data_IF_361928941067
#
_entry.id   IF_361928941067
#
_cell.length_a   1.000
_cell.length_b   1.000
_cell.length_c   1.000
_cell.angle_alpha   90.00
_cell.angle_beta   90.00
_cell.angle_gamma   90.00
#
_symmetry.space_group_name_H-M   'P 1'
#
loop_
_entity.id
_entity.type
_entity.pdbx_description
1 polymer ?
#
# COMPACT_ATOMS: atom_id res chain seq x y z
N UNK A 1 3.63 -67.50 -58.24
CA UNK A 1 4.92 -66.95 -57.49
C UNK A 1 5.60 -66.21 -58.87
N UNK A 2 6.11 -64.91 -58.85
CA UNK A 2 5.66 -63.76 -57.82
C UNK A 2 5.68 -62.75 -58.92
N UNK A 3 4.52 -61.64 -59.10
CA UNK A 3 4.66 -60.60 -59.13
C UNK A 3 5.36 -59.23 -59.09
N UNK A 4 5.48 -57.71 -59.70
CA UNK A 4 6.15 -56.97 -59.87
C UNK A 4 6.36 -56.39 -58.29
N UNK A 5 7.39 -55.02 -58.98
CA UNK A 5 8.11 -53.63 -57.67
C UNK A 5 6.73 -53.04 -57.56
N UNK A 6 6.91 -52.42 -56.28
CA UNK A 6 6.85 -51.05 -55.83
C UNK A 6 7.36 -50.65 -54.51
N UNK A 7 7.83 -49.80 -54.90
CA UNK A 7 8.87 -48.74 -54.10
C UNK A 7 8.20 -47.83 -52.82
N UNK A 8 8.44 -48.22 -51.69
CA UNK A 8 8.48 -46.94 -50.90
C UNK A 8 8.56 -46.68 -49.21
N UNK A 9 9.88 -46.61 -49.36
CA UNK A 9 10.30 -45.97 -47.69
C UNK A 9 9.86 -45.95 -46.41
N UNK A 10 10.34 -46.60 -45.47
CA UNK A 10 10.19 -45.89 -43.89
C UNK A 10 11.60 -46.89 -43.48
N UNK A 11 12.23 -45.29 -42.29
CA UNK A 11 12.80 -45.68 -41.10
C UNK A 11 14.13 -46.07 -40.80
N UNK A 12 14.86 -45.05 -41.56
CA UNK A 12 16.30 -44.70 -40.97
C UNK A 12 16.34 -44.15 -39.62
N UNK A 13 16.30 -44.89 -38.78
CA UNK A 13 16.90 -44.47 -37.23
C UNK A 13 17.83 -43.58 -37.15
N UNK A 14 17.03 -41.88 -37.15
CA UNK A 14 18.12 -40.99 -36.76
C UNK A 14 17.70 -40.64 -35.45
N UNK A 15 18.97 -40.32 -34.84
CA UNK A 15 18.95 -39.72 -33.80
C UNK A 15 18.71 -37.98 -34.16
N UNK A 16 17.46 -37.87 -33.34
CA UNK A 16 17.20 -36.60 -33.19
C UNK A 16 17.46 -36.00 -31.71
N UNK A 17 18.52 -35.62 -31.57
CA UNK A 17 18.46 -34.41 -31.10
C UNK A 17 17.56 -34.02 -30.02
N UNK A 18 18.34 -34.00 -29.00
CA UNK A 18 18.16 -33.23 -27.80
C UNK A 18 18.94 -31.59 -27.88
N UNK A 19 17.63 -30.97 -28.85
CA UNK A 19 17.70 -29.32 -28.57
C UNK A 19 16.79 -28.66 -28.40
N UNK A 20 16.36 -28.24 -27.46
CA UNK A 20 15.74 -27.10 -26.41
C UNK A 20 16.41 -26.98 -25.18
N UNK A 21 17.87 -26.75 -24.90
CA UNK A 21 18.74 -26.11 -24.33
C UNK A 21 18.79 -24.86 -24.97
N UNK A 22 17.54 -23.82 -25.55
CA UNK A 22 18.04 -22.69 -25.90
C UNK A 22 18.32 -22.15 -24.13
N UNK A 23 19.65 -21.40 -24.08
CA UNK A 23 20.52 -20.59 -23.13
C UNK A 23 19.17 -19.91 -23.01
N UNK A 24 17.83 -19.98 -22.23
CA UNK A 24 17.31 -18.75 -21.26
C UNK A 24 18.34 -17.87 -20.14
N UNK A 25 18.47 -16.79 -20.48
CA UNK A 25 19.27 -15.86 -19.59
C UNK A 25 18.95 -15.86 -18.48
N UNK A 26 19.37 -15.15 -16.94
CA UNK A 26 19.04 -16.26 -15.22
C UNK A 26 17.35 -15.03 -15.24
N UNK A 27 17.21 -14.00 -16.58
CA UNK A 27 15.88 -13.55 -16.63
C UNK A 27 14.83 -13.86 -16.63
N UNK A 28 14.74 -14.75 -17.83
CA UNK A 28 14.10 -15.92 -17.92
C UNK A 28 13.76 -17.12 -16.89
N UNK A 29 14.20 -16.96 -16.25
CA UNK A 29 14.55 -18.44 -15.21
C UNK A 29 13.74 -17.31 -13.68
N UNK A 30 13.80 -16.16 -13.19
CA UNK A 30 13.34 -15.41 -12.59
C UNK A 30 11.93 -15.10 -12.77
N UNK A 31 11.73 -14.96 -14.02
CA UNK A 31 10.45 -14.31 -14.67
C UNK A 31 9.40 -15.67 -14.11
N UNK A 32 9.74 -17.06 -15.09
CA UNK A 32 8.88 -17.75 -15.03
C UNK A 32 9.57 -19.18 -13.72
N UNK A 33 9.77 -18.17 -12.92
CA UNK A 33 10.30 -18.53 -11.52
C UNK A 33 8.77 -18.35 -10.73
N UNK A 34 8.81 -16.81 -11.12
CA UNK A 34 8.11 -15.82 -9.98
C UNK A 34 6.29 -16.29 -10.81
N UNK A 35 6.17 -16.66 -11.93
CA UNK A 35 4.75 -17.29 -12.56
C UNK A 35 4.51 -18.80 -12.07
N UNK A 36 6.03 -19.49 -11.80
CA UNK A 36 5.55 -20.58 -11.57
C UNK A 36 5.31 -21.10 -9.76
N UNK A 37 5.82 -20.14 -9.35
CA UNK A 37 5.36 -20.24 -7.66
C UNK A 37 4.07 -19.41 -7.32
N UNK A 38 3.19 -20.40 -6.41
CA UNK A 38 1.93 -20.52 -5.66
C UNK A 38 2.42 -18.43 -5.08
N UNK A 39 3.28 -18.33 -4.26
CA UNK A 39 3.54 -17.23 -3.72
C UNK A 39 3.73 -16.26 -4.33
N UNK A 40 4.42 -16.74 -5.77
CA UNK A 40 4.87 -14.97 -6.72
C UNK A 40 3.71 -14.78 -6.75
N UNK A 41 3.14 -15.61 -7.33
CA UNK A 41 1.22 -15.43 -7.90
C UNK A 41 0.95 -14.55 -7.26
N UNK A 42 0.67 -15.26 -5.73
CA UNK A 42 -0.50 -14.71 -4.71
C UNK A 42 -0.30 -13.03 -4.83
N UNK A 43 1.60 -12.81 -4.46
CA UNK A 43 1.74 -11.01 -4.35
C UNK A 43 1.18 -10.62 -6.13
N UNK A 44 1.33 -11.13 -7.11
CA UNK A 44 0.53 -10.20 -8.08
C UNK A 44 -0.64 -10.19 -7.75
N UNK A 45 -1.72 -11.16 -7.88
CA UNK A 45 -2.51 -11.23 -8.18
C UNK A 45 -3.19 -10.32 -6.76
N UNK A 46 -2.69 -10.55 -5.30
CA UNK A 46 -3.36 -9.55 -4.56
C UNK A 46 -2.73 -7.93 -5.00
N UNK A 47 -1.82 -7.48 -5.21
CA UNK A 47 -1.60 -6.26 -5.51
C UNK A 47 -2.36 -5.87 -6.83
N UNK A 48 -2.51 -6.44 -7.63
CA UNK A 48 -3.89 -6.37 -8.71
C UNK A 48 -5.45 -6.25 -8.03
N UNK A 49 -5.69 -6.27 -7.39
CA UNK A 49 -6.71 -7.28 -7.00
C UNK A 49 -6.97 -5.45 -6.02
N UNK A 50 -5.55 -5.54 -5.16
CA UNK A 50 -6.12 -4.50 -4.40
C UNK A 50 -5.95 -3.03 -4.97
N UNK A 51 -4.91 -2.53 -6.03
CA UNK A 51 -5.49 -1.29 -6.69
C UNK A 51 -6.25 -1.55 -7.61
N UNK A 52 -7.45 -2.20 -8.16
CA UNK A 52 -8.21 -2.36 -8.83
C UNK A 52 -9.67 -1.55 -8.07
N UNK A 53 -10.00 -2.86 -6.71
CA UNK A 53 -10.79 -2.15 -5.66
C UNK A 53 -10.49 -0.99 -5.32
N UNK A 54 -9.34 -0.63 -4.98
CA UNK A 54 -9.09 1.04 -4.18
C UNK A 54 -9.32 1.88 -5.78
N UNK A 55 -9.17 1.90 -6.10
CA UNK A 55 -9.17 2.95 -7.58
C UNK A 55 -10.73 2.95 -7.54
N UNK A 56 -11.62 2.18 -7.89
CA UNK A 56 -12.75 1.90 -7.66
C UNK A 56 -13.43 2.43 -6.44
N UNK A 57 -13.02 2.34 -5.27
CA UNK A 57 -13.25 2.76 -4.44
C UNK A 57 -13.06 4.73 -3.95
N UNK A 58 -11.71 4.83 -4.55
CA UNK A 58 -11.85 6.07 -4.80
C UNK A 58 -12.52 6.85 -5.43
N UNK A 59 -13.00 6.53 -6.57
CA UNK A 59 -13.98 6.83 -7.50
C UNK A 59 -15.54 7.18 -6.74
N UNK A 60 -15.93 6.14 -6.29
CA UNK A 60 -17.41 6.05 -5.60
C UNK A 60 -17.39 7.13 -4.51
N UNK A 61 -15.82 7.26 -3.72
CA UNK A 61 -16.08 8.18 -2.56
C UNK A 61 -16.35 10.10 -3.02
N UNK A 62 -15.53 9.97 -4.42
CA UNK A 62 -15.21 10.99 -4.98
C UNK A 62 -17.00 11.85 -5.28
N UNK A 63 -17.47 10.54 -5.55
CA UNK A 63 -18.61 10.94 -6.30
C UNK A 63 -19.59 10.81 -5.23
N UNK A 64 -19.84 11.18 -4.01
CA UNK A 64 -20.25 11.53 -2.80
C UNK A 64 -21.54 10.38 -2.78
N UNK A 65 -21.19 9.00 -3.35
CA UNK A 65 -22.48 8.05 -3.47
C UNK A 65 -22.72 7.21 -1.94
N UNK A 66 -21.50 7.34 -1.01
CA UNK A 66 -21.17 6.30 0.18
C UNK A 66 -21.11 7.06 1.13
N UNK A 67 -21.87 7.05 2.22
CA UNK A 67 -21.37 7.97 3.78
C UNK A 67 -21.07 6.69 4.34
N UNK A 68 -20.32 5.72 4.25
CA UNK A 68 -20.46 4.50 5.25
C UNK A 68 -18.89 4.50 5.87
N UNK A 69 -18.48 4.57 7.52
CA UNK A 69 -17.18 4.45 7.38
C UNK A 69 -16.60 3.42 7.38
N UNK A 70 -16.81 1.97 7.04
CA UNK A 70 -16.48 0.71 6.97
C UNK A 70 -15.76 0.73 5.04
N UNK A 71 -16.48 1.50 4.46
CA UNK A 71 -16.16 1.51 3.04
C UNK A 71 -14.58 2.84 3.35
N UNK A 72 -14.91 3.68 3.07
CA UNK A 72 -13.72 4.29 3.53
C UNK A 72 -12.56 3.90 4.49
N UNK A 73 -12.74 2.65 5.64
CA UNK A 73 -11.34 1.82 6.02
C UNK A 73 -11.22 1.20 5.09
N UNK A 74 -12.22 0.37 4.56
CA UNK A 74 -11.12 -0.68 3.61
C UNK A 74 -10.37 0.32 2.25
N UNK A 75 -10.84 1.86 2.01
CA UNK A 75 -10.40 1.94 0.56
C UNK A 75 -9.03 2.49 0.94
N UNK A 76 -9.21 3.41 2.42
CA UNK A 76 -7.97 3.84 2.77
C UNK A 76 -6.78 3.59 3.50
N UNK A 77 -7.47 2.24 4.23
CA UNK A 77 -6.34 1.62 4.92
C UNK A 77 -6.19 0.34 5.21
N UNK A 78 -6.75 -0.66 4.36
CA UNK A 78 -7.11 -1.97 4.41
C UNK A 78 -6.58 -2.27 2.83
N UNK A 79 -7.12 -1.79 2.07
CA UNK A 79 -6.26 -2.03 0.51
C UNK A 79 -4.91 -1.67 0.48
N UNK A 80 -4.81 -0.07 1.10
CA UNK A 80 -3.53 0.12 0.58
C UNK A 80 -2.37 -0.88 1.10
N UNK A 81 -2.73 -1.05 2.67
CA UNK A 81 -2.16 -2.09 3.16
C UNK A 81 -1.73 -3.71 2.82
N UNK A 82 -3.00 -4.14 2.07
CA UNK A 82 -2.90 -5.23 1.29
C UNK A 82 -2.16 -5.00 -0.11
N UNK A 83 -2.23 -4.00 -1.09
CA UNK A 83 -1.01 -3.78 -1.56
C UNK A 83 0.00 -3.60 -1.60
N UNK A 84 1.12 -2.81 -0.41
CA UNK A 84 2.03 -3.57 0.22
C UNK A 84 2.49 -4.22 0.32
N UNK A 85 1.57 -5.31 1.24
CA UNK A 85 2.23 -6.69 1.49
C UNK A 85 2.43 -7.16 0.31
N UNK A 86 1.11 -7.22 -0.82
CA UNK A 86 1.30 -8.01 -1.95
C UNK A 86 3.05 -8.07 -2.74
N UNK A 87 3.12 -6.02 -2.81
CA UNK A 87 4.53 -5.88 -3.35
C UNK A 87 5.72 -6.38 -2.56
N UNK A 88 5.60 -6.37 -0.89
CA UNK A 88 7.04 -7.29 -0.20
C UNK A 88 6.87 -8.33 -0.93
N UNK A 89 5.49 -8.92 -0.88
CA UNK A 89 5.50 -10.64 -1.26
C UNK A 89 6.47 -11.38 -2.29
N UNK A 90 6.75 -10.45 -2.98
CA UNK A 90 7.26 -10.16 -5.03
C UNK A 90 8.59 -10.77 -4.60
N UNK A 91 9.12 -9.87 -4.10
CA UNK A 91 11.09 -10.06 -3.78
C UNK A 91 11.23 -11.74 -2.38
N UNK A 92 9.99 -10.98 -1.31
CA UNK A 92 10.51 -12.32 -0.52
C UNK A 92 9.98 -14.00 -1.66
N UNK A 93 9.00 -14.09 -2.17
CA UNK A 93 9.08 -15.25 -3.18
C UNK A 93 10.90 -15.14 -3.62
N UNK A 94 11.03 -14.30 -4.72
CA UNK A 94 12.03 -14.23 -5.32
C UNK A 94 13.50 -14.80 -4.48
N UNK A 95 13.39 -14.51 -3.22
CA UNK A 95 14.76 -14.19 -2.83
C UNK A 95 14.83 -15.68 -2.36
N UNK A 96 13.43 -16.33 -1.53
CA UNK A 96 13.39 -17.51 -0.99
C UNK A 96 13.83 -18.78 -2.04
N UNK A 97 13.13 -18.69 -3.50
CA UNK A 97 13.21 -19.13 -4.66
C UNK A 97 15.16 -19.57 -5.14
N UNK A 98 15.72 -18.28 -4.66
CA UNK A 98 17.02 -17.81 -4.91
C UNK A 98 17.84 -18.97 -4.18
N UNK A 99 17.34 -18.78 -2.74
CA UNK A 99 17.96 -19.49 -1.49
C UNK A 99 17.83 -21.27 -1.55
N UNK A 100 16.70 -21.67 -2.34
CA UNK A 100 16.63 -22.89 -2.90
C UNK A 100 17.30 -23.15 -4.03
N UNK A 101 17.84 -22.70 -5.14
CA UNK A 101 18.71 -22.93 -6.03
C UNK A 101 19.84 -22.62 -5.80
N UNK A 102 20.43 -22.34 -4.69
CA UNK A 102 21.99 -21.98 -4.08
C UNK A 102 21.67 -23.77 -3.44
N UNK A 103 21.05 -24.16 -3.01
CA UNK A 103 21.11 -25.07 -2.19
C UNK A 103 20.94 -26.74 -2.90
N UNK A 104 19.86 -26.39 -3.45
CA UNK A 104 19.92 -27.44 -4.99
C UNK A 104 21.36 -27.60 -6.04
N UNK A 105 21.91 -26.85 -5.83
CA UNK A 105 22.98 -26.39 -6.68
C UNK A 105 22.31 -25.85 -8.58
N UNK A 106 21.09 -25.55 -8.66
CA UNK A 106 20.55 -25.55 -9.85
C UNK A 106 21.25 -24.59 -10.65
N UNK A 107 22.16 -23.24 -10.01
CA UNK A 107 22.08 -21.96 -10.76
C UNK A 107 23.04 -21.31 -9.81
N UNK A 108 24.06 -21.29 -10.76
CA UNK A 108 25.82 -20.54 -10.41
C UNK A 108 26.01 -19.29 -10.94
N UNK A 109 24.93 -19.13 -11.66
CA UNK A 109 24.98 -17.27 -12.60
C UNK A 109 24.35 -16.80 -11.59
N UNK A 110 25.37 -15.36 -11.82
CA UNK A 110 25.15 -14.15 -11.01
C UNK A 110 24.40 -13.28 -11.77
N UNK A 111 23.44 -12.48 -11.63
CA UNK A 111 22.53 -11.86 -12.04
C UNK A 111 23.51 -10.38 -12.92
N UNK A 112 23.37 -10.95 -14.28
CA UNK A 112 24.24 -9.96 -15.41
C UNK A 112 22.89 -8.62 -16.14
N UNK A 113 23.41 -7.78 -15.55
CA UNK A 113 22.25 -7.05 -15.78
C UNK A 113 22.88 -6.28 -17.50
N UNK A 114 22.97 -6.93 -18.74
CA UNK A 114 23.42 -6.12 -19.78
C UNK A 114 22.38 -5.28 -20.56
N UNK A 115 22.67 -3.90 -20.49
CA UNK A 115 21.61 -2.57 -20.94
C UNK A 115 21.91 -2.53 -22.45
N UNK A 116 22.65 -3.29 -22.69
CA UNK A 116 23.04 -3.28 -24.15
C UNK A 116 22.08 -4.32 -25.08
N UNK A 117 21.57 -5.75 -24.57
CA UNK A 117 20.51 -6.30 -24.71
C UNK A 117 19.47 -5.74 -25.10
N UNK A 118 18.79 -5.66 -25.66
CA UNK A 118 17.09 -5.39 -26.19
C UNK A 118 16.29 -5.74 -25.30
N UNK A 119 16.68 -7.32 -24.91
CA UNK A 119 15.92 -8.08 -23.80
C UNK A 119 15.54 -7.48 -22.29
N UNK A 120 17.32 -7.31 -21.95
CA UNK A 120 17.59 -6.77 -20.92
C UNK A 120 16.73 -5.24 -20.26
N UNK A 121 16.98 -4.56 -21.46
CA UNK A 121 16.35 -3.30 -21.27
C UNK A 121 14.70 -3.22 -21.63
N UNK A 122 13.86 -3.77 -22.42
CA UNK A 122 12.66 -4.11 -22.60
C UNK A 122 12.11 -4.37 -20.71
N UNK A 123 12.70 -5.18 -20.24
CA UNK A 123 12.89 -5.89 -18.89
C UNK A 123 12.66 -4.78 -17.89
N UNK A 124 14.38 -4.40 -17.50
CA UNK A 124 14.61 -2.74 -16.88
C UNK A 124 13.25 -1.69 -16.49
N UNK A 125 13.43 -1.80 -18.01
CA UNK A 125 12.29 -0.35 -18.08
C UNK A 125 10.95 -0.69 -18.42
N UNK A 126 10.07 -1.82 -17.99
CA UNK A 126 9.12 -2.41 -17.74
C UNK A 126 8.48 -2.35 -16.22
N UNK A 127 9.78 -3.37 -15.29
CA UNK A 127 9.91 -2.66 -14.30
C UNK A 127 9.58 -1.41 -13.53
N UNK A 128 11.13 -0.60 -14.20
CA UNK A 128 10.99 0.83 -13.60
C UNK A 128 9.38 1.79 -13.90
N UNK A 129 8.33 1.38 -15.02
CA UNK A 129 7.57 1.94 -15.87
C UNK A 129 6.53 1.53 -14.31
N UNK A 130 6.11 0.44 -14.23
CA UNK A 130 5.24 -0.36 -13.45
C UNK A 130 5.72 0.45 -11.61
N UNK A 131 6.40 0.26 -11.74
CA UNK A 131 6.97 0.87 -9.48
C UNK A 131 6.23 2.19 -9.65
N UNK A 132 6.70 2.96 -10.82
CA UNK A 132 6.55 4.61 -11.36
C UNK A 132 4.68 4.36 -10.82
N UNK A 133 4.26 3.66 -11.56
CA UNK A 133 2.65 3.08 -11.43
C UNK A 133 2.43 3.07 -10.06
N UNK A 134 2.95 2.12 -9.52
CA UNK A 134 2.38 1.59 -8.34
C UNK A 134 3.06 2.68 -6.86
N UNK A 135 3.86 3.66 -7.02
CA UNK A 135 4.20 4.70 -6.12
C UNK A 135 3.15 5.90 -6.35
N UNK A 136 2.82 5.72 -7.72
CA UNK A 136 1.59 7.11 -7.48
C UNK A 136 0.44 7.11 -7.30
N UNK A 137 0.19 5.69 -7.61
CA UNK A 137 -1.09 5.21 -6.88
C UNK A 137 -1.21 5.38 -5.49
N UNK A 138 0.34 4.56 -4.61
CA UNK A 138 0.17 4.96 -3.27
C UNK A 138 0.25 6.07 -2.82
N UNK A 139 0.61 7.07 -3.45
CA UNK A 139 0.75 8.22 -3.11
C UNK A 139 -0.72 9.27 -3.46
N UNK A 140 -1.57 8.69 -3.98
CA UNK A 140 -2.73 9.45 -4.27
C UNK A 140 -3.49 8.85 -3.25
N UNK A 141 -3.50 7.70 -3.29
CA UNK A 141 -4.18 7.18 -2.24
C UNK A 141 -4.33 7.13 -0.91
N UNK A 142 -2.83 6.85 -0.70
CA UNK A 142 -2.48 7.81 0.54
C UNK A 142 -2.25 9.15 1.07
N UNK A 143 -2.67 10.14 0.16
CA UNK A 143 -2.98 11.09 0.82
C UNK A 143 -4.51 11.82 0.99
N UNK A 144 -5.26 10.67 0.31
CA UNK A 144 -6.89 10.87 0.81
C UNK A 144 -6.85 10.04 1.82
N UNK A 145 -6.23 8.98 2.16
CA UNK A 145 -6.10 8.33 3.38
C UNK A 145 -5.79 9.02 4.87
N UNK A 146 -4.28 9.89 4.23
CA UNK A 146 -4.22 10.91 5.42
C UNK A 146 -5.21 11.91 5.99
N UNK A 147 -6.04 12.48 4.93
CA UNK A 147 -7.06 13.56 5.21
C UNK A 147 -7.70 12.42 5.82
N UNK A 148 -8.58 11.45 5.33
CA UNK A 148 -9.15 10.71 5.88
C UNK A 148 -9.36 10.59 7.67
N UNK A 149 -7.99 9.84 7.90
CA UNK A 149 -7.59 9.73 9.51
C UNK A 149 -7.64 10.89 10.06
N UNK A 150 -7.34 12.07 9.35
CA UNK A 150 -7.70 13.67 10.38
C UNK A 150 -8.52 14.48 10.10
N UNK A 151 -9.84 13.52 9.34
CA UNK A 151 -11.10 13.87 9.47
C UNK A 151 -12.11 14.22 10.94
N UNK A 152 -12.77 14.76 11.43
CA UNK A 152 -13.60 15.01 12.52
C UNK A 152 -14.27 13.73 12.26
N UNK A 153 -14.54 13.52 11.16
CA UNK A 153 -15.62 11.89 11.17
C UNK A 153 -14.80 11.11 11.31
N UNK A 154 -13.64 10.42 11.01
CA UNK A 154 -12.88 9.29 11.36
C UNK A 154 -12.56 9.11 12.76
N UNK A 155 -12.53 10.80 13.32
CA UNK A 155 -12.31 10.24 14.80
C UNK A 155 -13.85 10.24 15.87
N UNK A 156 -14.76 10.62 15.15
CA UNK A 156 -16.22 10.61 15.71
C UNK A 156 -16.96 9.69 15.27
N UNK A 157 -16.70 8.89 14.02
CA UNK A 157 -17.36 8.17 13.74
C UNK A 157 -17.02 7.07 13.26
N UNK A 158 -15.62 6.59 13.06
CA UNK A 158 -14.66 5.46 13.35
C UNK A 158 -14.42 4.88 14.62
N UNK A 159 -13.87 6.15 15.26
CA UNK A 159 -13.79 5.51 16.55
C UNK A 159 -14.81 5.72 17.91
N UNK A 160 -15.86 5.91 17.84
CA UNK A 160 -17.25 6.48 18.35
C UNK A 160 -17.30 5.65 19.60
N UNK A 161 -16.98 4.91 19.94
CA UNK A 161 -16.90 3.92 20.95
C UNK A 161 -15.98 5.24 22.49
N UNK A 162 -14.83 5.15 21.91
CA UNK A 162 -13.90 5.96 22.68
C UNK A 162 -14.19 7.41 22.43
N UNK A 163 -14.81 8.03 21.36
CA UNK A 163 -14.34 9.60 20.96
C UNK A 163 -16.48 10.25 20.89
N UNK A 164 -17.24 9.44 21.49
CA UNK A 164 -18.61 9.95 21.18
C UNK A 164 -18.33 11.25 22.24
N UNK A 165 -17.71 10.87 23.50
CA UNK A 165 -17.83 12.38 24.51
C UNK A 165 -17.76 13.26 23.77
N UNK A 166 -16.43 13.36 22.90
CA UNK A 166 -15.72 14.72 22.25
C UNK A 166 -16.59 14.99 21.26
N UNK A 167 -16.60 13.99 20.70
CA UNK A 167 -17.43 14.04 19.02
C UNK A 167 -18.76 15.08 19.51
N UNK A 168 -19.33 14.65 20.28
CA UNK A 168 -20.78 15.64 20.45
C UNK A 168 -20.29 17.07 21.16
N UNK A 169 -19.36 17.36 21.71
CA UNK A 169 -18.85 18.87 22.24
C UNK A 169 -18.48 19.31 21.16
N UNK A 170 -17.08 18.64 20.39
CA UNK A 170 -17.38 19.08 19.13
C UNK A 170 -17.84 19.94 18.18
N UNK A 171 -19.01 19.26 18.18
CA UNK A 171 -20.36 19.11 17.12
C UNK A 171 -21.13 20.48 17.50
N UNK A 172 -20.70 20.98 18.82
CA UNK A 172 -21.89 21.95 19.45
C UNK A 172 -21.05 23.31 20.02
N UNK A 173 -19.33 23.17 19.39
CA UNK A 173 -18.43 24.08 20.17
C UNK A 173 -18.97 24.94 18.70
N UNK A 174 -17.98 26.67 18.72
CA UNK A 174 -17.89 27.44 17.80
C UNK A 174 -16.57 26.65 16.86
N UNK A 175 -15.98 25.86 17.03
CA UNK A 175 -14.64 25.09 16.40
C UNK A 175 -15.70 23.66 15.80
N UNK A 176 -16.71 23.81 15.68
CA UNK A 176 -17.53 22.25 14.91
C UNK A 176 -17.09 22.48 13.45
N UNK A 177 -16.45 23.13 12.86
CA UNK A 177 -15.98 23.53 11.27
C UNK A 177 -14.68 23.18 11.11
N UNK A 178 -13.69 23.02 11.86
CA UNK A 178 -12.35 22.88 12.15
C UNK A 178 -11.85 21.95 12.45
N UNK A 179 -11.16 20.68 11.56
CA UNK A 179 -10.73 19.63 11.94
C UNK A 179 -10.33 19.52 13.28
N UNK A 180 -10.04 18.30 13.88
CA UNK A 180 -9.68 17.85 15.38
C UNK A 180 -8.37 18.16 15.39
N UNK A 181 -7.67 17.98 14.36
CA UNK A 181 -6.28 17.71 14.08
C UNK A 181 -5.32 19.17 14.07
N UNK A 182 -6.07 20.46 13.93
CA UNK A 182 -5.81 21.72 13.67
C UNK A 182 -5.28 22.40 14.76
N UNK A 183 -6.07 21.74 15.86
CA UNK A 183 -6.13 22.01 17.31
C UNK A 183 -5.22 20.82 17.91
N UNK A 184 -5.19 19.62 17.42
CA UNK A 184 -4.94 17.94 18.38
C UNK A 184 -3.42 17.94 17.91
N UNK A 185 -3.36 18.27 16.73
CA UNK A 185 -2.40 17.71 15.82
C UNK A 185 -1.04 19.13 16.11
N UNK A 186 0.17 19.08 16.09
CA UNK A 186 0.94 20.60 16.02
C UNK A 186 1.37 20.96 14.63
N UNK A 187 1.57 21.99 14.02
CA UNK A 187 1.85 22.23 12.83
C UNK A 187 2.96 21.97 12.26
N UNK A 188 3.83 21.27 11.46
CA UNK A 188 4.77 20.61 10.94
C UNK A 188 4.71 19.30 10.60
N UNK A 189 5.68 18.95 9.85
CA UNK A 189 5.81 17.57 9.34
C UNK A 189 6.14 16.35 10.88
N UNK A 190 7.18 17.17 11.94
CA UNK A 190 7.58 16.28 12.69
C UNK A 190 6.23 15.37 13.71
N UNK A 191 5.59 16.87 14.32
CA UNK A 191 4.14 16.48 15.14
C UNK A 191 3.21 15.90 14.79
N UNK A 192 3.19 15.81 13.10
CA UNK A 192 2.13 15.10 11.91
C UNK A 192 3.02 13.66 12.19
N UNK A 193 4.16 13.48 12.12
CA UNK A 193 4.53 11.95 12.53
C UNK A 193 4.35 11.04 13.98
N UNK A 194 5.06 11.92 15.01
CA UNK A 194 4.51 11.66 16.18
C UNK A 194 3.27 11.37 16.86
N UNK A 195 1.87 11.95 15.93
CA UNK A 195 0.70 11.96 15.84
C UNK A 195 0.38 11.02 15.27
N UNK A 196 0.90 10.29 14.24
CA UNK A 196 -0.03 8.77 13.54
C UNK A 196 1.01 7.58 14.48
N UNK A 197 2.40 7.64 14.56
CA UNK A 197 2.63 7.04 15.26
C UNK A 197 1.38 6.61 16.99
N UNK A 198 1.41 7.78 17.46
CA UNK A 198 0.80 7.95 18.85
C UNK A 198 -0.83 7.29 18.62
N UNK A 199 -0.96 7.50 17.54
CA UNK A 199 -2.42 6.73 16.68
C UNK A 199 -2.49 5.64 16.77
N UNK A 200 -1.48 5.31 16.07
CA UNK A 200 -1.62 3.26 16.39
C UNK A 200 -1.25 2.62 17.33
N UNK A 201 -0.82 3.49 19.10
CA UNK A 201 -0.92 3.51 20.05
C UNK A 201 -2.50 2.93 20.01
N UNK A 202 -2.72 4.06 20.04
CA UNK A 202 -4.77 4.56 20.23
C UNK A 202 -4.99 3.22 19.86
N UNK A 203 -5.07 2.93 18.60
CA UNK A 203 -5.86 2.04 17.78
C UNK A 203 -5.75 0.76 18.54
N UNK A 204 -4.65 0.33 19.27
CA UNK A 204 -4.10 -0.88 19.80
C UNK A 204 -4.83 -1.00 21.01
N UNK A 205 -4.59 0.09 21.77
CA UNK A 205 -5.24 0.13 22.93
C UNK A 205 -6.73 -0.36 22.95
N UNK A 206 -7.41 0.67 21.67
CA UNK A 206 -8.94 0.32 21.38
C UNK A 206 -9.12 -1.43 21.51
N UNK A 207 -8.57 -2.14 19.80
CA UNK A 207 -8.32 -3.10 20.57
C UNK A 207 -8.40 -4.41 20.65
N UNK A 208 -7.67 -3.59 22.35
CA UNK A 208 -7.18 -4.87 22.93
C UNK A 208 -8.05 -4.59 24.65
N UNK A 209 -8.58 -3.43 24.53
CA UNK A 209 -9.34 -2.42 25.48
C UNK A 209 -8.62 -2.47 26.77
N UNK A 210 -7.69 -2.11 26.38
CA UNK A 210 -6.66 -1.63 27.77
C UNK A 210 -5.98 -0.48 27.58
N UNK A 211 -7.52 0.76 27.44
CA UNK A 211 -7.34 2.12 27.48
C UNK A 211 -8.03 2.21 28.96
N UNK A 212 -7.99 3.24 29.90
CA UNK A 212 -8.23 4.02 31.09
C UNK A 212 -9.68 4.35 31.19
N UNK A 213 -10.09 3.37 31.95
CA UNK A 213 -11.58 4.24 31.97
C UNK A 213 -12.03 4.79 33.41
N UNK A 214 -12.48 6.29 33.55
CA UNK A 214 -12.61 7.23 32.18
C UNK A 214 -11.64 7.60 31.64
N UNK A 215 -11.74 8.21 30.36
CA UNK A 215 -10.38 8.74 29.60
C UNK A 215 -9.96 9.79 30.18
N UNK A 216 -8.53 10.28 30.50
CA UNK A 216 -8.39 11.31 31.27
C UNK A 216 -8.65 12.34 30.01
N UNK A 217 -8.31 13.68 30.47
CA UNK A 217 -8.44 14.61 29.68
C UNK A 217 -6.71 14.57 29.22
N UNK A 218 -6.90 14.68 28.00
CA UNK A 218 -5.49 15.04 27.32
C UNK A 218 -4.41 16.27 28.05
N UNK A 219 -5.11 17.17 28.49
CA UNK A 219 -4.44 18.38 29.08
C UNK A 219 -3.86 18.28 30.57
N UNK A 220 -2.89 17.92 29.99
CA UNK A 220 -1.64 18.07 31.86
C UNK A 220 -0.93 19.47 31.33
N UNK A 221 -0.96 19.75 30.12
CA UNK A 221 -0.26 20.83 29.78
C UNK A 221 -0.89 21.22 28.23
N UNK A 222 -1.83 22.35 28.64
CA UNK A 222 -2.29 22.90 27.49
C UNK A 222 -0.77 23.14 26.53
N UNK A 223 -0.95 23.11 25.08
CA UNK A 223 -0.28 23.48 24.21
C UNK A 223 0.54 25.34 24.46
N UNK A 224 1.24 25.78 24.48
CA UNK A 224 0.89 27.04 23.93
C UNK A 224 -0.15 27.80 23.03
N UNK A 225 -1.17 28.42 23.66
CA UNK A 225 -2.10 28.87 22.87
C UNK A 225 -1.23 29.54 21.02
N UNK A 226 0.08 30.36 21.03
CA UNK A 226 0.73 30.65 19.82
C UNK A 226 0.35 29.67 18.68
N UNK A 227 0.43 28.16 19.01
CA UNK A 227 1.31 27.35 17.99
C UNK A 227 -0.32 27.11 17.31
N UNK A 228 -1.30 27.06 18.37
CA UNK A 228 -2.95 25.95 18.16
C UNK A 228 -3.84 27.52 17.83
N UNK A 229 -3.90 28.73 18.60
CA UNK A 229 -5.15 29.27 18.57
C UNK A 229 -4.59 30.36 17.75
N UNK A 230 -3.52 30.75 17.84
CA UNK A 230 -2.98 32.61 17.59
C UNK A 230 -2.96 32.12 15.84
N UNK A 231 -3.02 30.83 15.21
CA UNK A 231 -3.07 30.51 13.86
C UNK A 231 -4.50 31.49 13.24
N UNK A 232 -5.37 31.43 14.16
CA UNK A 232 -6.83 31.74 13.50
C UNK A 232 -7.26 33.20 14.51
N UNK A 233 -6.77 32.95 15.60
CA UNK A 233 -7.43 34.44 16.63
C UNK A 233 -5.87 35.06 17.22
N UNK A 234 -5.77 36.41 16.65
CA UNK A 234 -4.95 37.08 16.86
C UNK A 234 -4.95 38.06 17.59
N UNK A 235 -4.15 38.47 18.87
CA UNK A 235 -4.01 39.22 20.54
C UNK A 235 -4.20 40.26 19.68
N UNK A 236 -3.08 40.84 18.65
CA UNK A 236 -2.47 42.15 18.76
C UNK A 236 -3.31 42.23 17.91
N UNK A 237 -4.34 41.69 17.33
CA UNK A 237 -5.11 42.94 16.04
C UNK A 237 -6.48 42.98 16.49
N UNK A 238 -6.98 42.38 18.23
CA UNK A 238 -8.50 42.93 18.56
C UNK A 238 -7.91 44.49 19.25
N UNK A 239 -7.90 45.65 18.20
CA UNK A 239 -8.15 46.67 19.00
C UNK A 239 -9.19 47.05 18.83
N UNK A 240 -10.18 47.63 20.31
CA UNK A 240 -11.61 47.65 20.22
C UNK A 240 -12.61 46.87 20.32
N UNK A 241 -13.48 46.33 21.39
CA UNK A 241 -13.67 46.85 22.37
C UNK A 241 -13.80 46.06 23.89
N UNK A 242 -12.96 46.06 25.05
CA UNK A 242 -13.77 46.13 26.12
C UNK A 242 -14.72 46.98 26.58
N UNK A 243 -15.95 46.54 26.52
CA UNK A 243 -17.35 46.76 27.05
C UNK A 243 -17.52 46.38 27.89
#
# INVERSE_FOLDING_TARGET
>A
MAAAENNQDNGSKGQAQDTDHHYRGPWGHIIRGMWRTPLGLFGVALTTVSITLMLIGLIIDQLGRVDNPYAAILTYMILPAGMVLGLVTIPIAAFLRRRQWYKFGIAKDHLKINLSDHRHRRYVVGFIVLTVINVAILAIIGYEGYHFTDSPYFCGMVCHEVMEPEYRVYQRSPHARVACVECHIGPGAEWFVQAKISGLRQVLAVMTDSYNKPIPAPVAHLRPARDTCEQCHWPEKFFGTQL
#
